data_IF_545431813282
#
_entry.id   IF_545431813282
#
_cell.length_a   1.000
_cell.length_b   1.000
_cell.length_c   1.000
_cell.angle_alpha   90.00
_cell.angle_beta   90.00
_cell.angle_gamma   90.00
#
_symmetry.space_group_name_H-M   'P 1'
#
loop_
_entity.id
_entity.type
_entity.pdbx_description
1 polymer ?
#
# COMPACT_ATOMS: atom_id res chain seq x y z
N UNK A 1 5.40 -5.15 -20.02
CA UNK A 1 3.99 -5.89 -20.96
C UNK A 1 2.90 -4.70 -20.94
N UNK A 2 2.57 -3.91 -21.52
CA UNK A 2 1.90 -2.78 -21.96
C UNK A 2 0.61 -3.93 -21.64
N UNK A 3 -0.34 -3.18 -20.63
CA UNK A 3 -1.79 -4.10 -20.16
C UNK A 3 -2.78 -2.94 -21.08
N UNK A 4 -4.05 -4.13 -22.15
CA UNK A 4 -4.93 -3.57 -22.99
C UNK A 4 -5.94 -3.67 -21.86
N UNK A 5 -6.53 -2.55 -21.07
CA UNK A 5 -7.23 -2.26 -20.03
C UNK A 5 -9.17 -2.46 -20.89
N UNK A 6 -9.00 -1.99 -22.30
CA UNK A 6 -10.14 -2.44 -22.87
C UNK A 6 -10.63 -4.01 -23.27
N UNK A 7 -9.60 -4.87 -23.58
CA UNK A 7 -9.70 -6.06 -23.27
C UNK A 7 -9.82 -7.00 -22.22
N UNK A 8 -8.95 -6.32 -21.07
CA UNK A 8 -9.03 -6.85 -19.51
C UNK A 8 -10.55 -6.71 -18.91
N UNK A 9 -11.21 -6.92 -19.38
CA UNK A 9 -12.96 -7.15 -18.90
C UNK A 9 -13.21 -7.79 -18.42
N UNK A 10 -12.77 -9.36 -18.84
CA UNK A 10 -12.67 -10.36 -18.53
C UNK A 10 -12.78 -10.68 -17.19
N UNK A 11 -13.64 -10.92 -16.23
CA UNK A 11 -14.02 -11.05 -15.07
C UNK A 11 -13.12 -12.30 -14.57
N UNK A 12 -12.44 -12.69 -13.50
CA UNK A 12 -11.72 -14.14 -13.20
C UNK A 12 -12.72 -15.11 -12.89
N UNK A 13 -12.39 -16.03 -13.62
CA UNK A 13 -13.42 -16.78 -13.44
C UNK A 13 -12.89 -18.40 -12.14
N UNK A 14 -13.54 -18.88 -11.56
CA UNK A 14 -13.37 -19.69 -10.74
C UNK A 14 -12.48 -20.12 -10.42
N UNK A 15 -11.71 -20.63 -12.16
CA UNK A 15 -10.28 -21.63 -12.45
C UNK A 15 -9.40 -20.53 -12.79
N UNK A 16 -9.40 -18.97 -13.02
CA UNK A 16 -8.74 -18.26 -12.61
C UNK A 16 -9.00 -17.16 -12.58
N UNK A 17 -8.61 -16.80 -10.93
CA UNK A 17 -9.32 -15.80 -10.20
C UNK A 17 -8.88 -14.59 -10.29
N UNK A 18 -7.56 -14.61 -10.76
CA UNK A 18 -6.29 -13.69 -10.69
C UNK A 18 -7.33 -12.66 -12.52
N UNK A 19 -6.89 -13.35 -13.16
CA UNK A 19 -6.91 -13.13 -14.33
C UNK A 19 -5.80 -12.03 -15.16
N UNK A 20 -6.05 -11.47 -16.27
CA UNK A 20 -4.10 -10.97 -16.79
C UNK A 20 -4.14 -9.74 -15.43
N UNK A 21 -4.90 -8.92 -15.57
CA UNK A 21 -5.15 -8.06 -14.48
C UNK A 21 -4.49 -8.48 -13.01
N UNK A 22 -5.20 -9.25 -12.60
CA UNK A 22 -4.36 -9.48 -11.48
C UNK A 22 -2.72 -10.11 -11.22
N UNK A 23 -2.88 -10.66 -12.59
CA UNK A 23 -1.48 -11.00 -12.71
C UNK A 23 -0.33 -9.76 -12.60
N UNK A 24 -0.60 -8.40 -13.55
CA UNK A 24 -0.39 -7.52 -13.97
C UNK A 24 0.06 -6.99 -12.36
N UNK A 25 -1.04 -6.95 -11.59
CA UNK A 25 -0.91 -6.44 -10.44
C UNK A 25 -0.37 -6.99 -9.40
N UNK A 26 0.37 -8.26 -9.55
CA UNK A 26 0.70 -8.86 -8.82
C UNK A 26 2.41 -8.72 -9.00
N UNK A 27 2.59 -8.93 -10.41
CA UNK A 27 4.22 -8.07 -10.86
C UNK A 27 4.04 -6.72 -10.64
N UNK A 28 3.47 -5.47 -10.74
CA UNK A 28 3.47 -4.69 -10.16
C UNK A 28 3.94 -4.45 -8.80
N UNK A 29 3.65 -5.19 -7.52
CA UNK A 29 3.76 -5.14 -6.31
C UNK A 29 5.25 -6.07 -6.15
N UNK A 30 5.18 -6.91 -6.83
CA UNK A 30 7.02 -7.46 -6.83
C UNK A 30 7.79 -6.95 -7.33
N UNK A 31 7.88 -6.16 -8.25
CA UNK A 31 8.80 -4.97 -9.06
C UNK A 31 8.88 -3.97 -7.35
N UNK A 32 7.49 -3.06 -6.92
CA UNK A 32 7.57 -2.14 -5.81
C UNK A 32 8.80 -3.36 -5.03
N UNK A 33 8.43 -4.31 -4.47
CA UNK A 33 8.77 -4.51 -3.69
C UNK A 33 10.69 -4.46 -3.50
N UNK A 34 11.16 -5.11 -4.81
CA UNK A 34 12.31 -5.07 -5.56
C UNK A 34 12.87 -3.59 -5.27
N UNK A 35 12.13 -2.60 -5.74
CA UNK A 35 12.87 -1.48 -5.47
C UNK A 35 13.12 -0.50 -3.80
N UNK A 36 11.80 -0.68 -3.71
CA UNK A 36 11.71 -0.69 -2.10
C UNK A 36 13.10 -1.33 -1.36
N UNK A 37 13.41 -2.57 -1.47
CA UNK A 37 14.55 -3.52 -0.46
C UNK A 37 15.80 -2.58 -1.18
N UNK A 38 15.89 -2.97 -2.05
CA UNK A 38 17.19 -2.20 -2.62
C UNK A 38 17.31 -0.71 -1.91
N UNK A 39 16.65 -0.05 -2.20
CA UNK A 39 16.53 1.55 -1.77
C UNK A 39 17.12 1.23 -0.32
N UNK A 40 16.61 0.17 0.46
CA UNK A 40 16.77 0.50 2.17
C UNK A 40 17.65 -0.20 2.29
N UNK A 41 18.37 -1.33 1.39
CA UNK A 41 19.19 -2.05 1.58
C UNK A 41 20.60 -1.10 1.41
N UNK A 42 20.17 -0.29 0.22
CA UNK A 42 21.54 0.95 0.16
C UNK A 42 21.62 1.91 1.64
N UNK A 43 20.70 2.12 1.80
CA UNK A 43 20.66 3.25 3.73
C UNK A 43 21.44 2.43 4.27
N UNK A 44 20.97 1.56 4.61
CA UNK A 44 21.37 0.65 5.64
C UNK A 44 23.08 0.09 5.15
N UNK A 45 23.47 0.18 4.15
CA UNK A 45 24.86 -0.43 3.90
C UNK A 45 25.65 -1.69 4.25
N UNK A 46 24.99 -1.96 5.70
CA UNK A 46 25.54 -3.39 6.17
C UNK A 46 24.73 -4.90 6.05
N UNK A 47 23.43 -4.43 6.45
CA UNK A 47 22.88 -5.67 6.25
C UNK A 47 21.91 -5.90 4.81
N UNK A 48 21.30 -7.30 4.46
CA UNK A 48 20.51 -7.70 3.36
C UNK A 48 19.09 -8.03 3.70
N UNK A 49 18.35 -7.88 2.42
CA UNK A 49 17.00 -8.51 2.91
C UNK A 49 16.85 -10.31 2.97
N UNK A 50 16.63 -10.80 3.89
CA UNK A 50 16.36 -12.08 3.84
C UNK A 50 15.25 -12.67 2.71
N UNK A 51 14.64 -13.35 2.12
CA UNK A 51 13.57 -13.76 1.16
C UNK A 51 13.59 -15.24 2.01
N UNK A 52 12.46 -15.26 1.73
CA UNK A 52 11.30 -16.31 2.67
C UNK A 52 9.85 -16.31 1.72
N UNK A 53 9.73 -17.17 0.74
CA UNK A 53 8.93 -17.40 -0.01
C UNK A 53 7.95 -18.18 1.00
N UNK A 54 6.91 -18.31 0.89
CA UNK A 54 5.67 -19.59 1.61
C UNK A 54 4.41 -19.66 0.43
N UNK A 55 3.68 -20.57 0.95
CA UNK A 55 2.47 -20.94 0.25
C UNK A 55 0.94 -21.26 1.62
N UNK A 56 0.06 -20.84 0.47
CA UNK A 56 -1.02 -20.53 1.47
C UNK A 56 -2.18 -21.97 1.24
N UNK A 57 -2.18 -22.55 2.44
CA UNK A 57 -3.33 -23.97 1.85
C UNK A 57 -4.62 -23.85 1.17
N UNK A 58 -5.16 -22.41 1.25
CA UNK A 58 -6.34 -22.16 0.78
C UNK A 58 -6.16 -21.62 -0.82
N UNK A 59 -5.31 -21.69 -1.28
CA UNK A 59 -4.92 -20.47 -2.36
C UNK A 59 -3.72 -19.75 -2.54
N UNK A 60 -2.93 -19.63 -3.18
CA UNK A 60 -1.75 -18.33 -3.42
C UNK A 60 -0.84 -18.52 -2.51
N UNK A 61 -0.10 -17.56 -2.37
CA UNK A 61 1.53 -17.71 -1.42
C UNK A 61 1.88 -15.86 -1.31
N UNK A 62 3.37 -15.92 -1.11
CA UNK A 62 3.61 -14.62 -0.99
C UNK A 62 5.29 -14.63 -0.93
N UNK A 63 5.73 -13.56 -1.25
CA UNK A 63 7.44 -13.52 -0.77
C UNK A 63 7.67 -12.66 0.38
N UNK A 64 8.07 -12.85 1.32
CA UNK A 64 8.50 -12.10 2.48
C UNK A 64 9.41 -11.51 2.78
N UNK A 65 10.12 -10.65 2.75
CA UNK A 65 11.94 -10.26 3.09
C UNK A 65 12.12 -9.31 3.80
N UNK A 66 12.92 -9.56 4.68
CA UNK A 66 13.24 -8.90 5.96
C UNK A 66 14.64 -9.12 6.28
N UNK A 67 14.64 -7.46 6.37
CA UNK A 67 16.20 -7.14 7.18
C UNK A 67 15.98 -7.00 8.79
N UNK A 68 17.26 -7.43 9.10
CA UNK A 68 17.37 -7.49 10.54
C UNK A 68 18.95 -7.11 11.11
N UNK A 69 19.04 -6.52 12.14
CA UNK A 69 20.58 -6.14 12.53
C UNK A 69 21.22 -5.61 11.75
N UNK A 70 20.74 -4.39 10.99
CA UNK A 70 21.36 -3.40 10.03
C UNK A 70 22.22 -2.44 11.04
N UNK A 71 22.79 -1.56 10.40
CA UNK A 71 23.50 -0.63 10.39
C UNK A 71 22.37 0.72 11.42
N UNK A 72 21.11 0.64 9.94
CA UNK A 72 20.07 1.71 9.94
C UNK A 72 19.02 1.44 10.56
N UNK A 73 18.59 0.02 10.17
CA UNK A 73 17.56 -0.67 11.05
C UNK A 73 17.73 -1.38 11.52
N UNK A 74 17.32 -1.92 13.26
CA UNK A 74 16.90 -2.54 13.79
C UNK A 74 16.29 -3.78 12.97
N UNK A 75 14.83 -3.05 12.36
CA UNK A 75 13.70 -4.68 11.43
C UNK A 75 13.48 -3.69 10.66
N UNK A 76 13.22 -4.57 9.01
CA UNK A 76 12.53 -3.60 8.62
C UNK A 76 11.72 -5.31 7.63
N UNK A 77 10.71 -5.12 7.59
CA UNK A 77 9.68 -6.19 6.93
C UNK A 77 9.07 -5.86 5.57
N UNK A 78 9.34 -6.37 4.60
CA UNK A 78 8.21 -5.93 3.06
C UNK A 78 7.79 -7.14 2.45
N UNK A 79 6.67 -7.39 3.05
CA UNK A 79 6.16 -8.93 2.22
C UNK A 79 5.25 -8.19 1.66
N UNK A 80 4.95 -9.22 0.28
CA UNK A 80 4.01 -9.21 -1.51
C UNK A 80 3.19 -10.66 -0.76
N UNK A 81 2.39 -10.80 -1.09
CA UNK A 81 1.24 -11.44 -1.21
C UNK A 81 0.24 -11.56 -2.45
N UNK A 82 -0.21 -12.89 -3.49
CA UNK A 82 -0.91 -12.58 -4.18
C UNK A 82 -2.02 -14.43 -3.64
N UNK A 83 -3.37 -14.09 -3.32
CA UNK A 83 -4.38 -15.06 -2.35
C UNK A 83 -5.10 -15.08 -3.54
N UNK A 84 -6.13 -15.93 -3.19
CA UNK A 84 -7.34 -16.14 -4.12
C UNK A 84 -8.20 -17.54 -3.23
N UNK A 85 -9.42 -17.80 -3.58
CA UNK A 85 -10.14 -18.44 -2.45
C UNK A 85 -11.70 -18.51 -2.32
N UNK A 86 -12.37 -18.85 -1.92
CA UNK A 86 -13.96 -18.51 -1.55
C UNK A 86 -13.98 -17.34 -1.06
N UNK A 87 -15.02 -16.88 -1.28
CA UNK A 87 -15.65 -15.53 -0.40
C UNK A 87 -16.22 -16.16 1.16
N UNK A 88 -15.11 -16.19 1.89
CA UNK A 88 -16.04 -16.30 3.38
C UNK A 88 -17.22 -16.03 3.68
N UNK A 89 -18.60 -16.59 3.98
CA UNK A 89 -19.97 -16.51 4.40
C UNK A 89 -19.73 -15.46 5.18
N UNK A 90 -18.80 -14.90 6.23
CA UNK A 90 -18.77 -13.44 7.28
C UNK A 90 -19.05 -12.50 6.34
N UNK A 91 -18.07 -12.55 4.89
CA UNK A 91 -17.54 -11.44 4.12
C UNK A 91 -18.07 -11.29 3.17
N UNK A 92 -19.19 -11.94 2.59
CA UNK A 92 -19.87 -11.75 1.21
C UNK A 92 -20.67 -11.19 1.44
N UNK A 93 -21.09 -10.06 2.37
CA UNK A 93 -22.22 -9.24 2.40
C UNK A 93 -21.14 -7.19 2.63
N UNK A 94 -20.13 -7.99 2.99
CA UNK A 94 -19.25 -6.51 3.20
C UNK A 94 -18.15 -6.63 2.22
N UNK A 95 -17.93 -7.27 1.27
CA UNK A 95 -16.62 -7.36 0.11
C UNK A 95 -17.89 -7.17 -1.18
N UNK A 96 -17.24 -5.54 -1.40
CA UNK A 96 -17.42 -5.76 -3.10
C UNK A 96 -17.43 -6.56 -3.63
N UNK A 97 -18.54 -6.62 -5.07
CA UNK A 97 -18.76 -7.63 -6.20
C UNK A 97 -19.66 -8.70 -5.78
N UNK A 98 -19.47 -9.41 -6.60
CA UNK A 98 -20.78 -10.73 -6.48
C UNK A 98 -20.48 -12.23 -6.69
N UNK A 99 -18.76 -12.05 -7.45
CA UNK A 99 -18.32 -13.48 -7.68
C UNK A 99 -18.14 -14.33 -6.06
N UNK A 100 -18.51 -16.15 -6.21
CA UNK A 100 -17.75 -16.92 -5.42
C UNK A 100 -16.66 -16.53 -4.85
N UNK A 101 -15.63 -16.65 -6.00
CA UNK A 101 -13.99 -16.39 -5.46
C UNK A 101 -13.56 -15.17 -5.25
N UNK A 102 -12.59 -14.77 -4.52
CA UNK A 102 -11.95 -13.53 -4.51
C UNK A 102 -10.26 -13.88 -5.29
N UNK A 103 -9.20 -13.13 -5.41
CA UNK A 103 -8.46 -12.97 -5.76
C UNK A 103 -7.80 -11.53 -5.38
N UNK A 104 -6.57 -11.21 -4.54
CA UNK A 104 -6.01 -10.35 -3.85
C UNK A 104 -4.65 -10.01 -3.63
N UNK A 105 -3.69 -8.87 -4.16
CA UNK A 105 -2.52 -9.09 -4.22
C UNK A 105 -2.24 -7.68 -3.70
N UNK A 106 -1.08 -7.77 -2.36
CA UNK A 106 -0.50 -6.62 -2.37
C UNK A 106 1.04 -6.35 -1.74
N UNK A 107 1.41 -5.67 -1.33
CA UNK A 107 2.82 -5.01 -0.75
C UNK A 107 2.46 -4.63 0.65
N UNK A 108 2.80 -4.94 1.63
CA UNK A 108 2.88 -4.54 3.10
C UNK A 108 4.36 -4.81 3.70
N UNK A 109 4.26 -3.51 4.34
CA UNK A 109 5.84 -3.22 5.00
C UNK A 109 5.46 -2.56 6.76
N UNK A 110 6.58 -2.67 7.02
CA UNK A 110 6.70 -2.15 8.48
C UNK A 110 8.11 -1.78 8.61
N UNK A 111 8.74 -0.50 8.78
CA UNK A 111 10.27 -0.50 9.13
C UNK A 111 10.94 -0.11 10.56
N UNK A 112 11.04 -0.27 11.12
CA UNK A 112 11.62 0.36 12.72
C UNK A 112 13.80 0.51 12.53
N UNK A 113 13.92 2.15 12.26
CA UNK A 113 15.29 2.40 12.10
C UNK A 113 15.44 2.46 13.62
N UNK A 114 16.91 1.89 14.06
CA UNK A 114 17.51 2.00 15.23
C UNK A 114 17.34 3.56 16.34
N UNK A 115 17.72 4.22 15.33
CA UNK A 115 18.32 6.01 15.72
C UNK A 115 16.49 6.32 15.87
N UNK A 116 16.27 6.86 17.11
CA UNK A 116 15.10 7.13 17.55
C UNK A 116 14.64 8.63 16.35
N UNK A 117 15.38 9.44 16.21
CA UNK A 117 15.27 10.30 15.14
C UNK A 117 14.62 10.27 13.90
N UNK A 118 15.27 8.74 13.33
CA UNK A 118 14.26 8.41 12.16
C UNK A 118 13.38 7.87 12.45
N UNK A 119 12.25 8.25 11.97
CA UNK A 119 10.87 7.44 12.29
C UNK A 119 10.47 6.07 11.42
N UNK A 120 9.75 5.56 12.34
CA UNK A 120 8.87 4.32 11.59
C UNK A 120 7.89 4.37 10.85
N UNK A 121 7.66 3.63 9.71
CA UNK A 121 7.20 3.82 8.92
C UNK A 121 5.82 2.85 8.77
N UNK A 122 5.18 2.71 8.38
CA UNK A 122 4.07 1.55 7.51
C UNK A 122 3.77 1.73 6.21
N UNK A 123 3.32 1.48 5.34
CA UNK A 123 3.26 1.29 3.81
C UNK A 123 2.37 -0.16 3.51
N UNK A 124 1.01 -0.04 2.67
CA UNK A 124 0.68 -1.07 1.82
C UNK A 124 0.12 -0.77 0.54
N UNK A 125 -0.20 -1.35 -0.57
CA UNK A 125 -0.44 -1.12 -1.39
C UNK A 125 -0.92 -2.81 -2.06
N UNK A 126 -3.05 -2.49 -2.43
CA UNK A 126 -3.30 -3.91 -2.65
C UNK A 126 -3.82 -3.96 -3.86
N UNK A 127 -3.96 -4.79 -4.83
CA UNK A 127 -5.58 -4.52 -5.43
C UNK A 127 -6.45 -6.02 -5.05
N UNK A 128 -7.66 -6.02 -5.25
CA UNK A 128 -8.54 -7.15 -4.95
C UNK A 128 -9.54 -6.86 -6.28
N UNK A 129 -10.04 -8.22 -6.25
CA UNK A 129 -11.12 -8.67 -7.34
C UNK A 129 -11.92 -9.54 -6.80
N UNK A 130 -13.00 -9.39 -7.19
CA UNK A 130 -14.10 -10.60 -6.78
C UNK A 130 -15.18 -10.55 -8.26
N UNK A 131 -15.41 -11.63 -8.66
CA UNK A 131 -15.82 -11.40 -10.14
C UNK A 131 -15.75 -10.24 -10.82
N UNK A 132 -16.22 -9.23 -11.43
CA UNK A 132 -15.91 -8.31 -12.41
C UNK A 132 -15.91 -7.31 -11.49
N UNK A 133 -15.89 -7.25 -9.77
CA UNK A 133 -15.39 -6.28 -9.52
C UNK A 133 -14.54 -6.13 -8.93
N UNK A 134 -13.44 -4.65 -9.41
CA UNK A 134 -12.18 -5.27 -9.16
C UNK A 134 -11.99 -3.45 -8.47
N UNK A 135 -11.18 -3.15 -7.37
CA UNK A 135 -10.74 -2.51 -6.66
C UNK A 135 -9.67 -2.13 -5.91
N UNK A 136 -9.01 -0.92 -5.74
CA UNK A 136 -7.51 -0.57 -5.14
C UNK A 136 -7.92 -0.44 -3.51
N UNK A 137 -6.90 -0.66 -2.54
CA UNK A 137 -6.60 -0.08 -1.45
C UNK A 137 -5.13 0.14 -1.09
N UNK A 138 -4.66 0.95 0.34
CA UNK A 138 -3.51 1.62 -0.02
C UNK A 138 -3.45 2.57 0.95
N UNK A 139 -1.99 2.77 1.42
CA UNK A 139 -1.67 3.77 2.13
C UNK A 139 -0.54 3.62 2.20
N UNK A 140 0.38 5.01 3.30
CA UNK A 140 1.19 4.99 3.95
C UNK A 140 1.33 5.99 5.40
N UNK A 141 2.13 5.82 6.42
CA UNK A 141 1.96 6.87 7.39
C UNK A 141 3.23 6.71 8.29
N UNK A 142 3.90 8.07 8.37
CA UNK A 142 4.72 8.19 9.58
C UNK A 142 4.73 8.65 10.89
N UNK A 143 5.10 7.69 11.89
CA UNK A 143 5.64 7.45 13.03
C UNK A 143 6.18 8.02 13.82
N UNK A 144 6.93 9.46 13.71
CA UNK A 144 7.99 9.82 14.15
C UNK A 144 8.34 9.70 15.96
N UNK A 145 9.31 9.20 16.41
CA UNK A 145 9.48 9.69 18.23
C UNK A 145 9.95 10.86 17.87
N UNK A 146 10.76 11.15 17.53
CA UNK A 146 11.00 12.57 17.85
C UNK A 146 10.16 13.52 16.26
N UNK A 147 9.79 14.89 16.55
CA UNK A 147 8.82 15.27 15.05
C UNK A 147 9.67 16.92 14.80
N UNK A 148 9.65 16.02 13.41
CA UNK A 148 10.45 17.22 12.50
C UNK A 148 9.69 17.93 11.74
N UNK A 149 9.17 19.13 11.86
CA UNK A 149 8.33 19.77 10.88
C UNK A 149 8.37 19.62 9.47
N UNK A 150 9.77 19.72 8.91
CA UNK A 150 10.61 19.53 7.82
C UNK A 150 10.05 18.16 7.19
N UNK A 151 9.90 17.31 8.09
CA UNK A 151 9.96 15.71 7.40
C UNK A 151 8.89 15.45 7.27
N UNK A 152 8.04 16.29 8.51
CA UNK A 152 6.21 15.96 8.17
C UNK A 152 5.82 16.09 6.84
N UNK A 153 6.48 17.57 6.31
CA UNK A 153 6.06 18.40 5.59
C UNK A 153 7.12 17.52 4.40
N UNK A 154 7.71 17.00 3.99
CA UNK A 154 8.42 16.06 3.03
C UNK A 154 8.05 15.46 2.66
N UNK A 155 6.91 14.11 4.19
CA UNK A 155 6.89 12.82 3.73
C UNK A 155 5.22 13.09 3.28
N UNK A 156 4.53 14.24 3.53
CA UNK A 156 2.90 14.73 3.14
C UNK A 156 3.22 15.26 1.76
N UNK A 157 3.89 16.09 1.12
CA UNK A 157 4.21 16.64 0.08
C UNK A 157 4.88 15.24 -1.23
N UNK A 158 5.17 14.23 -0.79
CA UNK A 158 5.96 13.20 -1.29
C UNK A 158 4.57 12.17 -1.87
N UNK A 159 4.06 12.27 -0.99
CA UNK A 159 1.79 11.23 -0.94
C UNK A 159 1.35 12.21 -1.29
N UNK A 160 1.22 13.92 -1.60
CA UNK A 160 -0.04 14.10 -1.86
C UNK A 160 0.38 14.12 -3.61
N UNK A 161 1.10 14.79 -4.18
CA UNK A 161 2.10 14.85 -5.49
C UNK A 161 1.23 13.17 -6.55
N UNK A 162 1.34 12.18 -6.39
CA UNK A 162 0.40 11.46 -7.13
C UNK A 162 -1.32 11.29 -6.76
N UNK A 163 -1.58 11.70 -5.57
CA UNK A 163 -3.02 12.10 -5.52
C UNK A 163 -3.67 13.20 -6.14
N UNK A 164 -2.92 14.81 -6.06
CA UNK A 164 -3.22 15.69 -6.94
C UNK A 164 -2.86 15.76 -8.59
N UNK A 165 -1.96 14.57 -8.93
CA UNK A 165 -2.20 14.25 -10.36
C UNK A 165 -3.43 14.01 -10.84
N UNK A 166 -4.18 12.98 -9.75
CA UNK A 166 -5.15 11.54 -10.15
C UNK A 166 -6.58 12.80 -9.85
N UNK A 167 -6.73 13.44 -8.99
CA UNK A 167 -7.74 14.05 -8.58
C UNK A 167 -7.62 14.91 -7.49
N UNK A 168 -7.67 16.15 -7.43
CA UNK A 168 -7.56 16.95 -5.89
C UNK A 168 -8.25 16.75 -4.75
N UNK A 169 -9.56 16.02 -5.05
CA UNK A 169 -10.34 15.26 -4.02
C UNK A 169 -9.16 14.56 -3.21
N UNK A 170 -8.18 13.75 -3.48
CA UNK A 170 -7.49 12.36 -3.19
C UNK A 170 -7.25 13.01 -1.97
N UNK A 171 -5.91 13.33 -2.09
CA UNK A 171 -5.29 13.83 -0.87
C UNK A 171 -6.08 14.57 0.25
N UNK A 172 -6.36 15.79 0.71
CA UNK A 172 -7.43 16.22 1.53
C UNK A 172 -8.56 14.50 1.95
N UNK A 173 -8.81 14.17 1.22
CA UNK A 173 -9.84 13.13 1.84
C UNK A 173 -9.60 11.56 2.09
N UNK A 174 -8.08 11.56 1.26
CA UNK A 174 -7.02 9.76 1.79
C UNK A 174 -6.50 10.31 3.23
N UNK A 175 -5.71 11.57 3.31
CA UNK A 175 -4.89 12.44 4.57
C UNK A 175 -6.23 12.58 6.00
N UNK A 176 -7.25 12.61 5.72
CA UNK A 176 -8.31 12.66 6.45
C UNK A 176 -8.88 10.98 7.52
N UNK A 177 -9.04 10.57 6.05
CA UNK A 177 -9.44 8.86 6.27
C UNK A 177 -8.38 8.34 7.04
N UNK A 178 -6.89 8.51 6.83
CA UNK A 178 -5.63 7.89 7.62
C UNK A 178 -5.58 8.81 9.06
N UNK A 179 -6.18 9.59 9.25
CA UNK A 179 -5.98 10.16 10.75
C UNK A 179 -6.85 9.34 11.45
N UNK A 180 -8.03 9.09 10.76
CA UNK A 180 -8.80 8.44 11.50
C UNK A 180 -9.55 6.91 11.70
N UNK A 181 -8.42 6.41 10.80
CA UNK A 181 -8.32 4.81 10.87
C UNK A 181 -7.19 4.57 11.64
N UNK A 182 -6.27 4.84 11.50
CA UNK A 182 -5.02 5.05 12.76
C UNK A 182 -5.17 5.62 14.37
N UNK A 183 -6.19 5.99 14.54
CA UNK A 183 -6.61 6.83 15.37
C UNK A 183 -6.28 5.92 16.32
N UNK A 184 -5.25 6.12 17.62
CA UNK A 184 -5.14 4.91 18.78
C UNK A 184 -6.77 5.52 19.91
N UNK A 185 -7.27 4.92 19.90
CA UNK A 185 -8.48 4.77 20.75
C UNK A 185 -7.78 4.71 22.39
N UNK A 186 -7.51 3.60 22.55
CA UNK A 186 -7.03 3.64 24.22
C UNK A 186 -6.01 5.22 24.67
N UNK A 187 -5.66 5.80 23.81
CA UNK A 187 -4.07 6.79 24.22
C UNK A 187 -4.83 8.24 23.94
N UNK A 188 -6.11 8.24 23.28
CA UNK A 188 -6.94 9.52 22.55
C UNK A 188 -5.59 9.73 21.88
N UNK A 189 -4.88 9.37 20.72
CA UNK A 189 -3.74 9.83 19.99
C UNK A 189 -3.61 9.43 18.58
N UNK A 190 -3.38 10.15 17.48
CA UNK A 190 -3.09 9.70 16.40
C UNK A 190 -2.10 8.85 16.54
N UNK A 191 -1.67 7.90 15.38
CA UNK A 191 -0.44 6.75 15.29
C UNK A 191 0.19 8.09 14.51
N UNK A 192 0.90 8.87 14.50
CA UNK A 192 2.25 9.92 14.57
C UNK A 192 1.58 11.03 13.33
N UNK A 193 2.00 11.28 12.53
CA UNK A 193 1.51 12.77 11.56
C UNK A 193 0.17 12.04 10.35
N UNK A 194 0.42 10.90 10.48
CA UNK A 194 -0.48 10.09 9.63
C UNK A 194 0.24 9.92 8.19
N UNK A 195 -0.70 10.18 7.34
CA UNK A 195 -0.53 10.12 5.85
C UNK A 195 -1.65 10.20 4.46
N UNK A 196 -1.88 9.13 3.75
CA UNK A 196 -2.65 8.88 3.71
C UNK A 196 -3.44 6.71 3.67
N UNK A 197 -4.67 6.89 3.40
CA UNK A 197 -5.11 5.81 3.37
C UNK A 197 -6.97 5.66 2.43
N UNK A 198 -6.65 4.85 1.89
CA UNK A 198 -7.43 4.07 1.09
C UNK A 198 -8.17 3.39 1.11
N UNK A 199 -9.22 2.62 0.19
CA UNK A 199 -9.64 1.36 0.35
C UNK A 199 -11.33 1.42 -0.50
N UNK A 200 -11.50 0.23 -1.14
CA UNK A 200 -12.65 -0.14 -2.10
C UNK A 200 -12.93 1.27 -3.06
N UNK A 201 -11.56 1.65 -3.93
CA UNK A 201 -10.93 2.79 -4.71
C UNK A 201 -11.14 1.82 -5.53
N UNK A 202 -12.57 2.49 -6.45
CA UNK A 202 -13.34 2.04 -8.18
C UNK A 202 -13.81 2.44 -8.91
N UNK A 203 -13.19 2.31 -9.82
CA UNK A 203 -14.11 3.42 -11.46
C UNK A 203 -15.31 3.37 -11.11
N UNK A 204 -16.28 4.87 -11.18
CA UNK A 204 -17.47 5.08 -11.10
C UNK A 204 -18.35 4.76 -10.16
N UNK A 205 -17.67 4.88 -8.78
CA UNK A 205 -18.15 4.55 -7.31
C UNK A 205 -17.92 5.41 -6.08
N UNK A 206 -17.98 5.08 -5.00
CA UNK A 206 -18.27 6.21 -4.24
C UNK A 206 -17.59 5.31 -2.77
N UNK A 207 -16.05 5.78 -2.46
CA UNK A 207 -15.39 5.63 -1.21
C UNK A 207 -16.20 6.43 0.25
N UNK A 208 -15.56 5.68 0.89
CA UNK A 208 -16.16 5.86 2.24
C UNK A 208 -15.29 5.62 3.67
N UNK A 209 -14.96 6.66 4.32
CA UNK A 209 -14.34 6.04 5.52
C UNK A 209 -15.23 6.14 7.06
N UNK A 210 -16.49 5.47 6.87
CA UNK A 210 -17.49 5.50 7.59
C UNK A 210 -18.32 6.68 8.21
N UNK A 211 -17.84 8.08 7.87
CA UNK A 211 -17.90 9.40 8.54
C UNK A 211 -18.21 10.45 7.09
N UNK A 212 -17.85 10.11 5.67
CA UNK A 212 -17.76 11.07 5.26
C UNK A 212 -18.04 9.97 3.76
N UNK A 213 -17.34 10.53 2.67
CA UNK A 213 -18.02 9.90 1.31
C UNK A 213 -17.39 11.13 0.24
N UNK A 214 -16.93 10.19 -0.81
CA UNK A 214 -16.05 10.99 -2.06
C UNK A 214 -16.33 9.96 -3.03
N UNK A 215 -17.04 10.97 -4.52
CA UNK A 215 -17.76 9.93 -5.46
C UNK A 215 -16.04 9.75 -6.55
N UNK A 216 -15.73 8.51 -6.84
CA UNK A 216 -14.34 8.65 -8.05
C UNK A 216 -15.13 9.04 -9.75
N UNK A 217 -15.26 10.27 -9.65
CA UNK A 217 -16.21 10.77 -10.88
C UNK A 217 -14.90 10.89 -12.20
N UNK A 218 -15.16 10.72 -13.06
CA UNK A 218 -14.21 10.69 -14.35
C UNK A 218 -12.68 10.27 -14.11
N UNK A 219 -12.82 8.97 -13.71
CA UNK A 219 -11.68 8.61 -13.38
C UNK A 219 -12.10 6.98 -13.88
N UNK A 220 -11.54 6.44 -14.88
CA UNK A 220 -11.33 5.29 -15.19
C UNK A 220 -10.98 4.14 -14.46
N UNK A 221 -11.09 2.95 -14.99
CA UNK A 221 -9.84 1.80 -14.21
C UNK A 221 -7.99 1.94 -14.75
N UNK A 222 -8.26 2.65 -15.82
CA UNK A 222 -6.45 2.88 -16.04
C UNK A 222 -6.00 4.24 -14.95
N UNK A 223 -7.13 5.20 -14.76
CA UNK A 223 -6.21 6.22 -14.53
C UNK A 223 -5.98 5.83 -12.85
N UNK A 224 -6.92 5.46 -12.12
CA UNK A 224 -7.09 4.53 -10.82
C UNK A 224 -6.03 3.52 -10.82
N UNK A 225 -5.63 2.93 -12.13
CA UNK A 225 -4.40 1.77 -11.63
C UNK A 225 -3.17 2.79 -11.90
N UNK A 226 -2.56 3.60 -12.41
CA UNK A 226 -1.84 4.46 -12.71
C UNK A 226 -1.86 5.53 -11.06
N UNK A 227 -2.68 5.84 -10.71
CA UNK A 227 -2.75 6.61 -9.41
C UNK A 227 -2.34 5.39 -8.42
N UNK A 228 -2.65 3.89 -8.25
CA UNK A 228 -1.97 3.47 -7.17
C UNK A 228 -0.73 2.83 -7.53
N UNK A 229 -0.03 2.89 -8.45
CA UNK A 229 1.28 2.69 -8.91
C UNK A 229 2.03 3.38 -8.51
N UNK A 230 1.64 4.98 -8.83
CA UNK A 230 2.25 6.02 -8.36
C UNK A 230 2.11 6.47 -7.09
N UNK A 231 1.67 6.10 -6.31
CA UNK A 231 1.22 6.37 -4.64
C UNK A 231 2.35 5.33 -4.46
N UNK A 232 2.39 3.94 -4.39
CA UNK A 232 3.64 2.89 -4.26
C UNK A 232 4.64 3.33 -4.01
N UNK A 233 5.13 3.30 -5.48
CA UNK A 233 6.41 4.32 -6.31
C UNK A 233 6.96 5.98 -5.52
N UNK A 234 6.00 6.32 -4.52
CA UNK A 234 5.97 7.64 -3.89
C UNK A 234 6.66 7.63 -2.83
N UNK A 235 6.70 6.07 -2.25
CA UNK A 235 7.08 5.35 -0.61
C UNK A 235 8.50 5.67 -0.37
N UNK A 236 9.29 5.08 -1.43
CA UNK A 236 10.84 5.17 -1.13
C UNK A 236 10.82 6.91 -1.23
N UNK A 237 10.73 8.12 -2.08
CA UNK A 237 10.46 9.30 -1.92
C UNK A 237 10.03 10.15 -0.88
N UNK A 238 9.10 9.67 -0.21
CA UNK A 238 8.88 10.04 0.78
C UNK A 238 9.65 9.71 2.11
N UNK A 239 10.04 8.43 2.20
CA UNK A 239 10.37 7.77 3.38
C UNK A 239 12.48 7.66 3.15
N UNK A 240 13.00 7.30 2.39
CA UNK A 240 14.32 7.15 2.22
C UNK A 240 15.37 8.86 2.23
N UNK A 241 14.68 9.75 1.88
CA UNK A 241 15.21 11.00 2.05
C UNK A 241 14.70 11.03 3.85
N UNK A 242 14.05 10.98 4.63
CA UNK A 242 14.03 11.33 5.87
C UNK A 242 14.73 10.57 6.94
N UNK A 243 14.91 9.31 6.89
CA UNK A 243 15.92 8.24 7.18
C UNK A 243 17.64 9.13 7.25
N UNK A 244 17.97 9.18 5.93
CA UNK A 244 19.47 9.57 5.13
C UNK A 244 19.78 10.56 5.81
N UNK A 245 18.48 11.88 6.25
CA UNK A 245 18.71 13.19 7.41
C UNK A 245 19.24 12.52 8.93
N UNK A 246 17.90 11.47 9.48
CA UNK A 246 17.72 11.41 10.64
C UNK A 246 18.77 10.08 11.23
N UNK A 247 19.39 9.10 10.28
CA UNK A 247 20.21 7.87 10.89
C UNK A 247 21.28 8.02 11.34
N UNK A 248 21.85 9.35 11.54
CA UNK A 248 23.42 9.32 12.42
C UNK A 248 23.20 10.94 13.13
N UNK A 249 21.75 10.92 12.91
CA UNK A 249 21.38 12.16 14.52
C UNK A 249 21.71 12.03 15.43
N UNK A 250 22.72 13.01 17.02
CA UNK A 250 22.48 12.84 17.78
C UNK A 250 21.67 13.15 18.88
#
# INVERSE_FOLDING_TARGET
MTIDFKRATDGGTPEDPAGDIGRAAHEAVLRLQDTICDALARVDGRATFKEDPWERPGGGGGRSRVLSDGAVFEKAGVSVSAVHGEVPAVMRDRMSGDGPVFFATGISLVLHPLNPHAPTTHANFRFIRRGKTMWFGGGADLTPYVLYPEDAAHFHAALSAPCDAASPAFYPFFKAWCDRYFWNTHRDEGRGIGGIFFDDLHSGGTVTDGTARMAVDGLDFEALWLFWIAAGESFVKAYVPIVERRKDTA
#
